data_IF_862298395379
#
_entry.id   IF_862298395379
#
_cell.length_a   1.000
_cell.length_b   1.000
_cell.length_c   1.000
_cell.angle_alpha   90.00
_cell.angle_beta   90.00
_cell.angle_gamma   90.00
#
_symmetry.space_group_name_H-M   'P 1'
#
loop_
_entity.id
_entity.type
_entity.pdbx_description
1 polymer ?
#
# COMPACT_ATOMS: atom_id res chain seq x y z
N UNK A 1 -10.85 9.74 27.79
CA UNK A 1 -9.30 9.71 28.42
C UNK A 1 -8.83 8.36 29.74
N UNK A 2 -9.81 7.84 30.53
CA UNK A 2 -9.74 7.28 31.27
C UNK A 2 -9.13 5.34 31.21
N UNK A 3 -9.40 5.27 30.02
CA UNK A 3 -9.71 4.20 29.30
C UNK A 3 -7.80 3.85 28.66
N UNK A 4 -6.94 4.75 28.17
CA UNK A 4 -6.27 5.06 27.78
C UNK A 4 -5.07 5.40 28.52
N UNK A 5 -4.87 5.46 29.56
CA UNK A 5 -3.34 5.85 30.33
C UNK A 5 -3.49 7.42 29.71
N UNK A 6 -3.65 8.65 29.21
CA UNK A 6 -3.60 9.96 29.23
C UNK A 6 -3.20 10.18 28.32
N UNK A 7 -2.44 8.95 27.35
CA UNK A 7 -1.32 9.84 25.88
C UNK A 7 -1.60 8.54 24.83
N UNK A 8 -2.09 9.24 23.75
CA UNK A 8 -1.96 8.67 22.44
C UNK A 8 -0.80 9.29 21.93
N UNK A 9 0.92 7.88 22.09
CA UNK A 9 1.95 8.63 21.45
C UNK A 9 2.29 7.98 19.98
N UNK A 10 1.03 6.66 19.67
CA UNK A 10 0.95 6.42 18.51
C UNK A 10 -0.31 6.01 18.00
N UNK A 11 -0.48 6.19 16.58
CA UNK A 11 -1.78 5.69 15.78
C UNK A 11 -1.48 4.54 14.91
N UNK A 12 -2.27 3.83 14.80
CA UNK A 12 -2.51 3.30 13.34
C UNK A 12 -3.49 3.87 12.66
N UNK A 13 -3.40 3.74 11.33
CA UNK A 13 -4.39 4.35 10.15
C UNK A 13 -4.39 3.20 9.42
N UNK A 14 -5.93 3.07 9.01
CA UNK A 14 -6.19 2.07 7.84
C UNK A 14 -7.87 2.24 7.28
N UNK A 15 -7.74 1.72 6.27
CA UNK A 15 -8.96 1.71 5.79
C UNK A 15 -9.59 0.58 5.25
N UNK A 16 -10.79 0.05 5.18
CA UNK A 16 -11.86 -1.11 4.59
C UNK A 16 -12.87 -0.67 3.81
N UNK A 17 -13.19 -1.20 3.17
CA UNK A 17 -14.18 -1.24 1.98
C UNK A 17 -15.65 -1.98 2.40
N UNK A 18 -16.58 -1.19 2.50
CA UNK A 18 -18.06 -1.64 2.87
C UNK A 18 -18.85 -1.82 1.96
N UNK A 19 -19.58 -3.14 1.23
CA UNK A 19 -20.30 -2.93 -0.02
C UNK A 19 -21.74 -3.11 0.34
N UNK A 20 -22.70 -2.61 -0.01
CA UNK A 20 -23.94 -2.59 0.21
C UNK A 20 -24.36 -3.55 -1.02
N UNK A 21 -25.14 -4.65 -0.17
CA UNK A 21 -26.03 -5.66 -1.78
C UNK A 21 -27.22 -4.77 -2.66
N UNK A 22 -27.95 -3.19 -2.17
CA UNK A 22 -28.59 -2.78 -2.37
C UNK A 22 -27.53 -2.32 -3.98
N UNK A 23 -28.50 -1.71 -5.46
CA UNK A 23 -28.01 -1.40 -6.67
C UNK A 23 -28.20 -0.23 -6.73
N UNK A 24 -29.30 0.63 -5.39
CA UNK A 24 -29.28 1.95 -5.75
C UNK A 24 -28.46 2.59 -4.64
N UNK A 25 -27.29 4.27 -5.27
CA UNK A 25 -26.50 4.52 -5.01
C UNK A 25 -27.19 5.86 -4.25
N UNK A 26 -26.77 6.35 -3.09
CA UNK A 26 -27.26 7.84 -2.75
C UNK A 26 -25.65 8.56 -1.85
N UNK A 27 -26.16 9.73 -1.41
CA UNK A 27 -24.92 10.52 -1.44
C UNK A 27 -23.51 9.65 -0.61
N UNK A 28 -23.80 9.30 -0.26
CA UNK A 28 -22.99 8.35 0.66
C UNK A 28 -22.08 7.13 0.30
N UNK A 29 -23.38 6.02 0.34
CA UNK A 29 -23.18 4.98 -0.69
C UNK A 29 -22.95 5.20 -2.60
N UNK A 30 -22.04 5.04 -2.46
CA UNK A 30 -21.45 5.39 -4.09
C UNK A 30 -20.65 4.05 -4.52
N UNK A 31 -20.34 3.84 -6.49
CA UNK A 31 -20.09 3.38 -6.51
C UNK A 31 -18.82 3.25 -6.78
N UNK A 32 -17.52 2.37 -6.36
CA UNK A 32 -16.08 3.12 -6.44
C UNK A 32 -14.99 1.98 -6.87
N UNK A 33 -13.84 2.39 -6.90
CA UNK A 33 -12.97 1.30 -7.15
C UNK A 33 -12.77 0.43 -5.76
N UNK A 34 -13.14 -1.19 -6.49
CA UNK A 34 -13.05 -2.60 -5.66
C UNK A 34 -11.93 -2.95 -5.86
N UNK A 35 -10.88 -3.41 -5.29
CA UNK A 35 -10.01 -4.54 -4.83
C UNK A 35 -10.85 -5.74 -5.08
N UNK A 36 -12.00 -6.05 -4.96
CA UNK A 36 -12.73 -7.45 -4.91
C UNK A 36 -12.89 -7.80 -5.98
N UNK A 37 -13.12 -6.44 -7.11
CA UNK A 37 -14.33 -7.01 -8.04
C UNK A 37 -15.60 -6.57 -8.19
N UNK A 38 -15.79 -6.07 -7.21
CA UNK A 38 -17.53 -5.68 -6.95
C UNK A 38 -17.98 -3.83 -7.28
N UNK A 39 -17.10 -3.32 -8.65
CA UNK A 39 -17.21 -2.33 -8.98
C UNK A 39 -18.78 -1.61 -9.18
N UNK A 40 -19.43 -2.84 -10.10
CA UNK A 40 -21.20 -2.43 -9.49
C UNK A 40 -22.03 -2.31 -8.22
N UNK A 41 -20.99 -2.23 -7.21
CA UNK A 41 -22.22 -2.66 -5.76
C UNK A 41 -21.61 -0.98 -4.98
N UNK A 42 -22.85 -0.58 -4.73
CA UNK A 42 -22.40 0.58 -3.75
C UNK A 42 -21.31 0.51 -2.92
N UNK A 43 -20.57 1.09 -2.40
CA UNK A 43 -19.69 1.15 -1.02
C UNK A 43 -19.71 1.91 -0.29
N UNK A 44 -18.97 2.56 0.70
CA UNK A 44 -18.61 3.50 1.86
C UNK A 44 -17.35 2.72 2.20
N UNK A 45 -16.39 3.83 2.63
CA UNK A 45 -14.72 3.55 3.21
C UNK A 45 -15.40 4.01 4.57
N UNK A 46 -15.13 3.08 5.53
CA UNK A 46 -14.49 3.11 7.02
C UNK A 46 -12.93 3.29 7.30
N UNK A 47 -13.06 4.73 7.94
CA UNK A 47 -11.24 4.92 7.63
C UNK A 47 -10.97 4.86 9.36
N UNK A 48 -10.30 3.95 9.85
CA UNK A 48 -10.28 3.55 11.25
C UNK A 48 -8.81 3.83 11.92
N UNK A 49 -8.73 4.58 13.50
CA UNK A 49 -7.88 4.99 14.09
C UNK A 49 -7.63 4.01 15.07
N UNK A 50 -6.27 3.22 15.24
CA UNK A 50 -6.33 2.76 16.41
C UNK A 50 -4.86 2.89 17.23
N UNK A 51 -5.16 2.23 18.69
CA UNK A 51 -3.75 2.84 19.69
C UNK A 51 -3.00 1.86 19.39
N UNK A 52 -1.81 2.06 19.83
CA UNK A 52 -0.77 0.76 20.47
C UNK A 52 -1.47 -0.62 20.50
N UNK A 53 -2.04 -0.08 21.84
CA UNK A 53 -2.61 -1.62 22.17
C UNK A 53 -3.87 -2.17 21.54
N UNK A 54 -3.87 -1.96 20.23
CA UNK A 54 -5.02 -2.58 19.57
C UNK A 54 -6.39 -1.86 19.37
N UNK A 55 -6.45 -1.11 20.49
CA UNK A 55 -7.67 -0.33 20.69
C UNK A 55 -8.61 0.58 19.46
N UNK A 56 -9.23 0.36 18.83
CA UNK A 56 -10.08 1.41 18.25
C UNK A 56 -10.13 2.55 19.30
N UNK A 57 -9.71 3.80 18.53
CA UNK A 57 -9.79 4.90 19.32
C UNK A 57 -10.66 6.13 18.47
N UNK A 58 -11.12 5.92 17.34
CA UNK A 58 -11.72 7.13 16.72
C UNK A 58 -12.01 6.06 15.03
N UNK A 59 -13.43 6.72 14.50
CA UNK A 59 -13.06 6.60 12.71
C UNK A 59 -13.99 7.65 12.30
N UNK A 60 -13.79 7.47 11.25
CA UNK A 60 -14.42 8.22 10.24
C UNK A 60 -15.26 7.38 8.73
N UNK A 61 -16.06 7.62 8.52
CA UNK A 61 -16.82 7.34 7.20
C UNK A 61 -16.81 8.29 6.10
N UNK A 62 -16.92 7.61 4.79
CA UNK A 62 -16.17 8.19 3.91
C UNK A 62 -17.43 7.78 2.68
N UNK A 63 -17.65 8.70 1.31
CA UNK A 63 -18.27 8.43 0.45
C UNK A 63 -17.30 7.13 -0.73
N UNK A 64 -18.11 6.31 -1.18
CA UNK A 64 -17.85 5.19 -1.70
C UNK A 64 -16.24 5.55 -3.12
N UNK A 65 -16.88 6.69 -3.46
CA UNK A 65 -16.24 7.59 -4.89
C UNK A 65 -15.37 7.82 -4.44
N UNK A 66 -14.68 8.71 -3.19
CA UNK A 66 -13.32 9.09 -2.72
C UNK A 66 -12.49 7.84 -3.16
N UNK A 67 -11.42 9.22 -3.17
CA UNK A 67 -9.92 8.65 -3.50
C UNK A 67 -9.39 8.34 -2.01
N UNK A 68 -9.10 7.08 -1.64
CA UNK A 68 -8.65 6.64 -0.50
C UNK A 68 -7.04 7.61 -0.03
N UNK A 69 -6.57 7.96 -0.64
CA UNK A 69 -5.81 9.02 0.09
C UNK A 69 -6.04 10.59 0.39
N UNK A 70 -7.30 10.82 0.17
CA UNK A 70 -7.72 12.12 0.95
C UNK A 70 -8.53 11.83 2.03
N UNK A 71 -8.52 10.67 2.81
CA UNK A 71 -9.21 10.30 4.08
C UNK A 71 -8.13 10.93 5.26
N UNK A 72 -7.21 10.46 4.47
CA UNK A 72 -6.37 10.06 6.30
C UNK A 72 -5.91 11.20 6.91
N UNK A 73 -5.70 12.59 6.29
CA UNK A 73 -5.34 14.11 7.11
C UNK A 73 -6.82 14.30 7.47
N UNK A 74 -7.99 14.61 7.01
CA UNK A 74 -8.86 14.38 7.96
C UNK A 74 -9.33 13.78 8.86
N UNK A 75 -9.21 12.72 9.11
CA UNK A 75 -9.41 11.85 10.09
C UNK A 75 -8.42 12.11 11.28
N UNK A 76 -7.28 12.87 10.95
CA UNK A 76 -6.32 12.75 11.92
C UNK A 76 -6.85 14.00 12.64
N UNK A 77 -7.30 14.80 11.88
CA UNK A 77 -7.40 16.97 12.11
C UNK A 77 -8.71 16.37 13.16
N UNK A 78 -9.65 16.04 12.80
CA UNK A 78 -11.25 15.29 13.37
C UNK A 78 -10.73 14.73 14.88
N UNK A 79 -9.63 14.07 14.72
CA UNK A 79 -9.19 13.10 16.02
C UNK A 79 -8.23 13.82 17.06
N UNK A 80 -7.67 14.92 16.46
CA UNK A 80 -6.87 15.76 17.61
C UNK A 80 -7.88 16.49 18.18
N UNK A 81 -8.59 17.53 17.40
CA UNK A 81 -9.65 18.28 18.09
C UNK A 81 -10.70 17.88 19.13
N UNK A 82 -10.77 16.16 18.69
CA UNK A 82 -11.67 15.90 19.45
C UNK A 82 -11.53 15.08 21.41
N UNK A 83 -9.78 15.06 20.80
CA UNK A 83 -9.26 14.46 21.86
C UNK A 83 -8.58 15.11 22.89
N UNK A 84 -7.92 16.09 22.17
CA UNK A 84 -6.85 17.04 23.08
C UNK A 84 -6.00 16.65 22.67
N UNK A 85 -5.06 15.99 21.57
CA UNK A 85 -4.24 15.15 22.01
C UNK A 85 -3.04 16.44 21.10
N UNK A 86 -1.76 15.88 21.78
CA UNK A 86 -0.43 16.27 21.01
C UNK A 86 -0.16 15.22 20.03
N UNK A 87 0.28 15.73 18.68
CA UNK A 87 0.71 15.08 17.73
C UNK A 87 0.95 13.29 17.99
N UNK A 88 0.53 12.66 17.24
CA UNK A 88 0.77 11.20 17.56
C UNK A 88 1.65 11.00 16.67
N UNK A 89 2.85 10.13 16.56
CA UNK A 89 3.09 8.98 15.55
C UNK A 89 2.19 8.34 14.96
N UNK A 90 2.09 8.52 13.71
CA UNK A 90 1.05 8.15 12.55
C UNK A 90 1.54 6.81 11.53
N UNK A 91 1.14 5.70 11.86
CA UNK A 91 1.32 4.80 11.16
C UNK A 91 0.61 4.38 9.95
N UNK A 92 0.60 3.78 9.22
CA UNK A 92 -0.10 3.83 7.50
C UNK A 92 0.74 3.19 6.64
N UNK A 93 -0.18 2.26 5.96
CA UNK A 93 -0.37 1.68 4.77
C UNK A 93 0.63 2.07 3.86
N UNK A 94 1.25 1.23 2.54
CA UNK A 94 1.94 2.02 1.49
C UNK A 94 0.39 2.67 0.37
N UNK A 95 -0.62 2.05 0.74
CA UNK A 95 -1.73 2.86 0.05
C UNK A 95 -1.60 4.31 0.16
N UNK A 96 -1.61 4.36 1.64
CA UNK A 96 -1.88 6.32 1.98
C UNK A 96 -0.45 6.87 1.79
N UNK A 97 0.78 6.29 1.02
CA UNK A 97 1.93 7.24 0.72
C UNK A 97 1.76 7.59 -0.68
N UNK A 98 1.43 9.16 -0.59
CA UNK A 98 1.15 9.94 -1.78
C UNK A 98 2.02 11.16 -1.46
N UNK A 99 3.01 11.46 -1.94
CA UNK A 99 3.61 12.99 -1.88
C UNK A 99 2.81 14.04 -1.58
N UNK A 100 1.28 14.48 -1.56
CA UNK A 100 0.53 15.04 -0.93
C UNK A 100 0.30 14.91 0.31
N UNK A 101 0.32 13.50 0.91
CA UNK A 101 0.02 13.13 2.28
C UNK A 101 1.35 12.91 3.14
N UNK A 102 2.36 13.12 2.28
CA UNK A 102 3.59 13.31 2.93
C UNK A 102 3.67 14.85 3.21
N UNK A 103 3.80 15.54 2.46
CA UNK A 103 4.03 16.78 2.03
C UNK A 103 2.69 17.48 3.24
N UNK A 104 1.59 17.28 3.30
CA UNK A 104 0.44 17.53 4.42
C UNK A 104 1.16 17.25 6.25
N UNK A 105 1.42 15.54 5.98
CA UNK A 105 1.65 15.46 7.54
C UNK A 105 3.33 16.01 7.80
N UNK A 106 4.28 16.57 7.09
CA UNK A 106 5.49 17.11 7.66
C UNK A 106 4.79 18.55 7.93
N UNK A 107 4.39 19.23 6.79
CA UNK A 107 4.01 20.51 7.21
C UNK A 107 3.01 20.67 8.35
N UNK A 108 2.53 19.66 8.66
CA UNK A 108 1.21 19.76 10.06
C UNK A 108 2.49 19.52 11.48
N UNK A 109 3.57 19.09 11.25
CA UNK A 109 4.24 18.51 11.95
C UNK A 109 4.20 17.46 12.39
N UNK A 110 3.51 16.41 11.46
CA UNK A 110 3.36 14.44 12.64
C UNK A 110 4.66 14.22 11.73
N UNK A 111 5.18 13.20 13.00
CA UNK A 111 5.70 12.29 13.02
C UNK A 111 5.05 11.06 12.43
N UNK A 112 6.03 10.32 11.36
CA UNK A 112 5.23 9.25 10.70
C UNK A 112 5.88 8.15 10.21
N UNK A 113 5.35 7.02 10.17
CA UNK A 113 6.00 5.39 9.96
C UNK A 113 4.66 4.92 8.77
N UNK A 114 5.29 4.86 7.77
CA UNK A 114 4.33 4.91 6.54
C UNK A 114 5.03 3.85 5.50
N UNK A 115 4.56 2.72 5.50
CA UNK A 115 4.64 1.88 4.52
C UNK A 115 5.12 1.88 2.98
N UNK A 116 6.39 1.62 2.39
CA UNK A 116 7.16 2.32 1.26
C UNK A 116 6.68 1.41 0.22
N UNK A 117 6.87 2.16 -1.14
CA UNK A 117 6.80 0.98 -2.46
C UNK A 117 8.57 0.98 -2.51
N UNK A 118 9.35 0.38 -2.10
CA UNK A 118 10.76 -0.16 -2.50
C UNK A 118 11.05 0.05 -4.09
N UNK A 119 10.10 -0.79 -4.50
CA UNK A 119 10.86 -0.96 -5.89
C UNK A 119 10.50 0.88 -6.73
N UNK A 120 9.59 1.47 -6.40
CA UNK A 120 9.27 2.57 -6.66
C UNK A 120 10.39 3.91 -6.86
N UNK A 121 11.31 3.15 -6.06
CA UNK A 121 12.53 4.34 -5.37
C UNK A 121 13.28 4.67 -6.51
N UNK A 122 14.21 5.51 -7.01
CA UNK A 122 15.26 6.18 -7.19
C UNK A 122 16.22 4.76 -7.68
N UNK A 123 16.74 5.03 -8.78
CA UNK A 123 17.80 3.76 -9.13
C UNK A 123 18.49 3.52 -8.66
N UNK A 124 19.30 4.82 -7.60
CA UNK A 124 20.43 4.86 -6.44
C UNK A 124 20.21 4.03 -5.56
N UNK A 125 18.66 4.27 -4.85
CA UNK A 125 18.25 3.70 -3.78
C UNK A 125 18.03 2.05 -4.25
N UNK A 126 17.44 1.57 -4.93
CA UNK A 126 16.72 0.62 -5.59
C UNK A 126 18.24 -0.18 -5.35
N UNK A 127 19.22 0.08 -6.47
CA UNK A 127 20.78 -0.40 -6.31
C UNK A 127 21.38 -0.75 -5.22
N UNK A 128 21.26 -0.08 -4.20
CA UNK A 128 21.49 0.28 -2.96
C UNK A 128 21.08 -0.94 -2.01
N UNK A 129 19.42 -0.55 -2.20
CA UNK A 129 18.78 -1.99 -1.18
C UNK A 129 19.25 -3.15 -1.97
N UNK A 130 19.49 -3.16 -3.32
CA UNK A 130 20.05 -5.04 -3.70
C UNK A 130 21.32 -5.03 -3.82
N UNK A 131 21.95 -4.44 -3.35
CA UNK A 131 23.45 -4.73 -3.13
C UNK A 131 23.65 -5.10 -1.57
N UNK A 132 22.77 -5.31 -0.94
CA UNK A 132 22.65 -5.54 0.22
C UNK A 132 22.83 -7.02 0.74
N UNK A 133 23.73 -7.42 1.15
CA UNK A 133 23.24 -9.23 1.40
C UNK A 133 22.64 -9.21 2.72
N UNK A 134 21.30 -9.72 2.57
CA UNK A 134 20.32 -9.22 3.13
C UNK A 134 20.50 -10.96 3.88
N UNK A 135 20.38 -10.74 5.64
CA UNK A 135 20.15 -12.06 6.64
C UNK A 135 18.77 -11.54 7.51
N UNK A 136 18.01 -13.14 7.73
CA UNK A 136 17.31 -13.18 8.14
C UNK A 136 16.40 -12.09 9.18
N UNK A 137 15.41 -11.57 9.46
CA UNK A 137 15.27 -10.49 10.37
C UNK A 137 16.14 -9.06 10.81
N UNK A 138 17.29 -8.91 9.56
CA UNK A 138 18.03 -7.75 9.41
C UNK A 138 17.12 -6.59 9.17
N UNK A 139 17.52 -5.05 10.07
CA UNK A 139 17.21 -4.06 8.93
C UNK A 139 18.32 -2.89 8.67
N UNK A 140 18.09 -2.15 7.79
CA UNK A 140 18.79 -1.09 7.11
C UNK A 140 18.03 -0.07 6.82
N UNK A 141 19.02 1.11 7.55
CA UNK A 141 18.62 2.84 7.35
C UNK A 141 19.41 3.26 5.94
N UNK A 142 18.28 3.43 4.99
CA UNK A 142 18.89 4.25 3.59
C UNK A 142 18.24 6.10 4.33
N UNK A 143 19.53 6.66 3.94
CA UNK A 143 18.81 8.42 4.02
C UNK A 143 18.85 8.96 2.84
N UNK A 144 17.29 9.77 3.06
CA UNK A 144 17.01 10.22 1.32
C UNK A 144 17.34 11.41 1.41
N UNK A 145 17.83 12.17 0.32
CA UNK A 145 17.41 13.81 0.08
C UNK A 145 16.73 14.66 0.77
N UNK A 146 15.94 14.15 0.64
CA UNK A 146 14.39 14.78 1.26
C UNK A 146 14.56 14.62 2.24
N UNK A 147 15.18 14.51 3.44
CA UNK A 147 15.86 14.36 5.03
C UNK A 147 14.75 13.24 5.79
N UNK A 148 13.93 12.60 4.68
CA UNK A 148 13.38 11.61 5.12
C UNK A 148 14.14 10.06 5.61
N UNK A 149 13.92 9.11 6.18
CA UNK A 149 14.62 7.77 6.37
C UNK A 149 13.96 6.64 5.68
N UNK A 150 14.65 5.97 4.93
CA UNK A 150 13.64 4.94 4.18
C UNK A 150 14.35 3.35 5.54
N UNK A 151 13.54 2.77 5.99
CA UNK A 151 14.09 1.44 6.50
C UNK A 151 13.69 0.57 6.19
N UNK A 152 14.42 -0.52 5.52
CA UNK A 152 13.93 -1.73 4.76
C UNK A 152 14.54 -2.76 5.56
N UNK A 153 13.54 -3.81 5.58
CA UNK A 153 13.54 -5.19 6.27
C UNK A 153 13.20 -6.12 5.38
N UNK A 154 14.03 -7.43 5.67
CA UNK A 154 14.35 -8.65 5.09
C UNK A 154 13.74 -9.73 5.96
N UNK A 155 13.13 -10.81 5.86
CA UNK A 155 12.35 -11.79 6.24
C UNK A 155 12.19 -12.76 5.13
N UNK A 156 12.94 -14.23 5.71
CA UNK A 156 12.76 -15.55 5.03
C UNK A 156 11.71 -15.98 4.84
N UNK A 157 10.71 -15.58 5.73
CA UNK A 157 9.26 -16.11 5.65
C UNK A 157 8.54 -15.42 4.51
N UNK A 158 8.92 -14.48 4.28
CA UNK A 158 7.87 -13.37 3.71
C UNK A 158 8.71 -13.78 1.53
N UNK A 159 9.86 -13.94 1.93
CA UNK A 159 10.24 -14.09 0.60
C UNK A 159 9.98 -15.38 0.44
N UNK A 160 9.54 -16.69 0.67
CA UNK A 160 9.13 -17.85 0.63
C UNK A 160 7.51 -17.19 -0.24
N UNK A 161 6.88 -16.70 0.74
CA UNK A 161 5.31 -16.17 0.00
C UNK A 161 5.53 -15.44 -1.26
N UNK A 162 6.64 -14.13 -1.02
CA UNK A 162 6.45 -13.50 -2.34
C UNK A 162 7.10 -14.57 -3.28
N UNK A 163 7.78 -15.10 -3.11
CA UNK A 163 8.23 -16.40 -4.59
C UNK A 163 7.31 -17.50 -5.34
N UNK A 164 6.10 -17.82 -3.89
CA UNK A 164 5.13 -18.80 -3.92
C UNK A 164 4.18 -17.97 -5.03
N UNK A 165 3.94 -16.61 -4.59
CA UNK A 165 2.83 -16.07 -5.57
C UNK A 165 3.05 -15.47 -6.56
N UNK A 166 4.40 -15.53 -6.46
CA UNK A 166 5.11 -15.17 -8.17
C UNK A 166 4.55 -16.20 -9.31
N UNK A 167 5.22 -17.21 -8.61
CA UNK A 167 5.26 -18.49 -9.32
C UNK A 167 3.96 -19.00 -9.94
N UNK A 168 2.87 -19.20 -8.34
CA UNK A 168 1.38 -19.04 -9.24
C UNK A 168 0.72 -18.02 -9.88
N UNK A 169 1.07 -16.89 -9.97
CA UNK A 169 0.71 -15.78 -11.23
C UNK A 169 1.28 -16.20 -12.70
N UNK A 170 2.56 -17.02 -12.69
CA UNK A 170 3.39 -17.08 -13.89
C UNK A 170 2.39 -17.94 -14.27
N UNK A 171 1.87 -19.79 -13.66
CA UNK A 171 1.85 -20.25 -14.12
C UNK A 171 -0.64 -19.65 -14.87
N UNK A 172 -0.94 -19.03 -14.21
CA UNK A 172 -1.91 -18.48 -14.62
C UNK A 172 -1.55 -17.32 -15.61
N UNK A 173 -0.79 -16.49 -16.05
CA UNK A 173 -0.08 -16.05 -17.17
C UNK A 173 -0.13 -17.00 -18.36
N UNK A 174 0.49 -18.40 -18.13
CA UNK A 174 0.85 -19.31 -19.22
C UNK A 174 -0.24 -19.88 -19.08
N UNK A 175 -0.99 -20.23 -18.84
CA UNK A 175 -2.45 -20.64 -18.87
C UNK A 175 -3.52 -19.92 -19.34
N UNK A 176 -3.32 -18.63 -19.36
CA UNK A 176 -3.74 -17.81 -20.68
C UNK A 176 -4.18 -17.40 -21.57
N UNK A 177 -2.13 -17.39 -21.52
CA UNK A 177 -1.46 -17.49 -22.60
C UNK A 177 -2.05 -18.60 -24.02
N UNK A 178 -1.68 -19.46 -23.77
CA UNK A 178 -1.72 -21.12 -24.01
C UNK A 178 -3.39 -21.13 -24.19
N UNK A 179 -4.39 -20.52 -23.82
CA UNK A 179 -5.73 -20.64 -23.98
C UNK A 179 -6.12 -19.37 -24.84
N UNK A 180 -5.34 -18.14 -25.34
CA UNK A 180 -5.72 -17.38 -25.95
C UNK A 180 -6.70 -16.42 -25.48
N UNK A 181 -6.46 -16.43 -23.96
CA UNK A 181 -7.34 -15.30 -23.23
C UNK A 181 -7.07 -13.64 -23.30
N UNK A 182 -5.56 -13.67 -23.57
CA UNK A 182 -4.74 -12.28 -23.43
C UNK A 182 -4.87 -11.65 -25.07
N UNK A 183 -5.13 -10.45 -24.67
CA UNK A 183 -5.18 -9.48 -25.38
C UNK A 183 -4.59 -8.13 -25.62
N UNK A 184 -4.33 -7.40 -26.14
CA UNK A 184 -3.24 -6.01 -26.10
C UNK A 184 -3.89 -5.17 -24.55
N UNK A 185 -4.59 -4.60 -24.63
CA UNK A 185 -4.56 -4.54 -23.17
C UNK A 185 -5.15 -5.26 -21.82
N UNK A 186 -4.41 -6.31 -22.33
CA UNK A 186 -4.07 -7.43 -21.21
C UNK A 186 -2.55 -6.96 -20.67
N UNK A 187 -1.81 -6.16 -21.53
CA UNK A 187 -0.26 -5.70 -21.19
C UNK A 187 -0.39 -4.62 -20.52
N UNK A 188 -0.43 -4.51 -19.08
CA UNK A 188 -0.19 -3.60 -18.44
C UNK A 188 0.97 -4.09 -17.32
N UNK A 189 0.91 -2.64 -16.35
CA UNK A 189 1.88 -2.02 -15.10
C UNK A 189 0.78 -3.10 -13.61
N UNK A 190 -0.21 -3.70 -13.75
CA UNK A 190 -0.67 -4.01 -13.11
C UNK A 190 -0.97 -5.81 -12.54
N UNK A 191 -1.04 -5.99 -11.19
CA UNK A 191 -0.53 -7.27 -11.00
C UNK A 191 0.38 -8.10 -11.69
N UNK A 192 0.57 -9.40 -11.85
CA UNK A 192 1.28 -10.40 -13.19
C UNK A 192 1.22 -10.02 -14.60
N UNK A 193 0.41 -9.02 -14.59
CA UNK A 193 0.00 -8.52 -16.02
C UNK A 193 1.35 -8.20 -16.32
N UNK A 194 2.15 -7.47 -15.87
CA UNK A 194 3.51 -6.91 -15.55
C UNK A 194 4.94 -7.41 -15.90
N UNK A 195 4.61 -8.60 -16.21
CA UNK A 195 5.21 -9.68 -17.16
C UNK A 195 5.20 -9.86 -18.17
N UNK A 196 4.19 -9.51 -19.04
CA UNK A 196 3.56 -9.67 -20.37
C UNK A 196 4.31 -8.50 -21.20
N UNK A 197 4.83 -8.78 -22.21
CA UNK A 197 5.40 -7.85 -23.52
C UNK A 197 4.91 -8.06 -25.23
N UNK A 198 5.01 -7.10 -25.48
CA UNK A 198 4.11 -7.31 -27.01
C UNK A 198 5.68 -7.92 -27.96
N UNK A 199 5.65 -8.59 -28.69
CA UNK A 199 6.76 -8.97 -29.48
C UNK A 199 6.36 -9.16 -30.85
N UNK A 200 6.89 -8.07 -31.35
CA UNK A 200 6.58 -7.48 -33.55
C UNK A 200 4.71 -6.49 -32.91
N UNK A 201 4.42 -6.78 -33.72
CA UNK A 201 2.89 -5.74 -33.40
C UNK A 201 1.34 -6.98 -32.98
N UNK A 202 1.64 -7.66 -32.69
CA UNK A 202 0.28 -9.26 -32.78
C UNK A 202 0.94 -10.01 -31.59
N UNK A 203 2.24 -10.30 -31.14
CA UNK A 203 1.94 -11.56 -30.34
C UNK A 203 2.50 -11.08 -29.04
N UNK A 204 1.71 -11.35 -28.32
CA UNK A 204 1.92 -11.33 -26.39
C UNK A 204 3.13 -12.48 -25.91
N UNK A 205 3.94 -12.37 -25.48
CA UNK A 205 4.46 -12.76 -24.82
C UNK A 205 5.02 -12.56 -23.39
N UNK A 206 5.06 -13.80 -22.38
CA UNK A 206 5.93 -13.74 -21.14
C UNK A 206 6.82 -12.98 -20.97
N UNK A 207 7.61 -11.80 -20.56
CA UNK A 207 8.99 -11.15 -19.85
C UNK A 207 9.50 -12.20 -18.38
N UNK A 208 10.59 -13.26 -19.16
CA UNK A 208 10.92 -14.34 -18.26
C UNK A 208 12.12 -13.22 -17.59
N UNK A 209 13.22 -12.88 -18.12
CA UNK A 209 13.65 -12.12 -17.71
C UNK A 209 13.34 -10.65 -16.65
N UNK A 210 12.32 -9.99 -16.51
CA UNK A 210 11.58 -9.70 -16.04
C UNK A 210 10.98 -9.91 -15.00
N UNK A 211 10.53 -11.56 -14.74
CA UNK A 211 9.68 -11.97 -13.55
C UNK A 211 11.24 -12.62 -12.64
N UNK A 212 12.40 -12.99 -13.62
CA UNK A 212 13.65 -13.54 -12.84
C UNK A 212 13.99 -12.17 -11.76
N UNK A 213 14.45 -11.31 -12.77
CA UNK A 213 14.69 -9.73 -11.67
C UNK A 213 13.64 -9.25 -10.90
N UNK A 214 12.69 -9.78 -10.78
CA UNK A 214 11.50 -9.47 -9.95
C UNK A 214 11.33 -10.19 -8.48
N UNK A 215 12.42 -11.37 -8.84
CA UNK A 215 12.79 -12.37 -7.47
C UNK A 215 14.10 -11.48 -6.53
N UNK A 216 14.38 -10.63 -7.13
CA UNK A 216 15.67 -9.64 -6.23
C UNK A 216 15.37 -9.17 -4.93
N UNK A 217 13.58 -8.99 -5.20
CA UNK A 217 13.04 -8.25 -3.60
C UNK A 217 11.93 -8.65 -3.23
N UNK A 218 12.08 -10.45 -3.14
CA UNK A 218 11.29 -11.39 -2.12
C UNK A 218 12.11 -11.20 -0.88
N UNK A 219 11.03 -11.26 -0.32
CA UNK A 219 11.14 -10.83 1.48
C UNK A 219 11.54 -9.38 1.88
N UNK A 220 11.89 -8.38 1.20
CA UNK A 220 12.25 -7.07 1.48
C UNK A 220 10.71 -6.38 1.83
N UNK A 221 10.82 -5.59 2.46
CA UNK A 221 9.88 -4.54 3.00
C UNK A 221 9.98 -3.05 3.06
N UNK A 222 9.99 -2.28 2.52
CA UNK A 222 9.91 -0.62 3.26
C UNK A 222 9.22 0.02 3.90
N UNK A 223 9.78 0.91 4.85
CA UNK A 223 9.01 1.95 5.80
C UNK A 223 9.83 3.31 5.52
N UNK A 224 9.35 4.54 5.37
CA UNK A 224 9.46 5.90 5.19
C UNK A 224 9.03 6.70 6.36
N UNK A 225 9.86 7.17 7.24
CA UNK A 225 9.74 7.92 8.36
C UNK A 225 10.44 9.34 7.84
N UNK A 226 10.05 10.46 8.90
CA UNK A 226 10.84 11.73 8.85
C UNK A 226 11.43 11.52 10.29
#
# INVERSE_FOLDING_TARGET
KSLLSGKIGVVFYDMTTIYFESSQPDELRETGFSKEGKHQHPQIYLGLLVGKDGYPIGYDIFEGGIYEGHTFIPVLEKFEVRFDLQKPIVVADAGLLSSDNIKALTGKGYKYILGARIKNESNSVKEQILSIGWAEGQIKAISKPDQTTLYVSYSGKRAAKDASNRERGLKRLEKNLKSGKLTKSSINNRGYNKYLKLHGEIKIEIDYRKFELDSQWDGLKGYLTN
#
